data_IF_558151092359
#
_entry.id   IF_558151092359
#
_cell.length_a   1.000
_cell.length_b   1.000
_cell.length_c   1.000
_cell.angle_alpha   90.00
_cell.angle_beta   90.00
_cell.angle_gamma   90.00
#
_symmetry.space_group_name_H-M   'P 1'
#
loop_
_entity.id
_entity.type
_entity.pdbx_description
1 polymer ?
#
# COMPACT_ATOMS: atom_id res chain seq x y z
N UNK A 1 -11.89 28.75 -28.52
CA UNK A 1 -12.40 27.87 -26.86
C UNK A 1 -10.85 27.73 -26.40
N UNK A 2 -9.83 27.14 -27.35
CA UNK A 2 -9.00 26.61 -26.58
C UNK A 2 -7.61 27.85 -26.26
N UNK A 3 -7.69 29.10 -26.50
CA UNK A 3 -7.28 30.50 -26.79
C UNK A 3 -8.06 31.13 -25.75
N UNK A 4 -8.95 30.76 -25.37
CA UNK A 4 -10.06 31.41 -23.75
C UNK A 4 -10.08 30.52 -22.59
N UNK A 5 -9.48 29.07 -23.29
CA UNK A 5 -8.96 27.99 -21.97
C UNK A 5 -7.91 27.72 -21.22
N UNK A 6 -6.51 28.99 -22.19
CA UNK A 6 -5.38 29.35 -21.59
C UNK A 6 -5.05 30.37 -21.73
N UNK A 7 -6.23 31.21 -21.69
CA UNK A 7 -5.75 32.84 -20.89
C UNK A 7 -6.05 33.03 -19.43
N UNK A 8 -6.21 33.99 -18.94
CA UNK A 8 -6.20 34.24 -17.78
C UNK A 8 -7.40 33.33 -16.61
N UNK A 9 -6.60 33.03 -15.85
CA UNK A 9 -7.76 31.61 -14.95
C UNK A 9 -8.97 32.40 -14.73
N UNK A 10 -9.22 33.44 -14.68
CA UNK A 10 -10.89 34.03 -14.58
C UNK A 10 -11.89 33.60 -15.67
N UNK A 11 -11.23 33.51 -16.77
CA UNK A 11 -11.70 33.52 -18.34
C UNK A 11 -11.55 32.40 -18.67
N UNK A 12 -10.53 31.49 -18.20
CA UNK A 12 -10.40 30.00 -18.66
C UNK A 12 -11.36 29.35 -17.25
N UNK A 13 -11.50 29.64 -16.23
CA UNK A 13 -11.80 28.52 -14.93
C UNK A 13 -13.13 28.27 -16.29
N UNK A 14 -14.71 28.58 -16.23
CA UNK A 14 -15.93 28.17 -16.64
C UNK A 14 -15.37 27.24 -18.12
N UNK A 15 -14.41 27.77 -18.54
CA UNK A 15 -14.09 27.02 -19.85
C UNK A 15 -14.42 25.46 -19.70
N UNK A 16 -12.72 25.32 -18.46
CA UNK A 16 -12.22 24.37 -18.02
C UNK A 16 -13.09 23.75 -17.34
N UNK A 17 -13.84 23.99 -16.90
CA UNK A 17 -15.19 23.67 -15.64
C UNK A 17 -16.45 22.16 -16.74
N UNK A 18 -16.77 23.38 -17.52
CA UNK A 18 -17.69 23.14 -18.42
C UNK A 18 -17.84 22.64 -19.56
N UNK A 19 -16.63 22.77 -20.60
CA UNK A 19 -16.96 22.65 -21.87
C UNK A 19 -16.19 21.22 -22.22
N UNK A 20 -17.08 20.84 -22.80
CA UNK A 20 -16.85 19.09 -23.47
C UNK A 20 -16.54 18.90 -24.82
N UNK A 21 -16.09 20.21 -25.51
CA UNK A 21 -15.70 20.04 -26.88
C UNK A 21 -14.15 20.49 -26.40
N UNK A 22 -13.39 20.66 -25.44
CA UNK A 22 -11.90 20.48 -25.37
C UNK A 22 -11.50 18.96 -25.20
N UNK A 23 -10.79 18.64 -26.43
CA UNK A 23 -9.94 17.73 -26.29
C UNK A 23 -9.01 17.43 -25.37
N UNK A 24 -8.73 16.08 -25.42
CA UNK A 24 -7.04 15.62 -24.62
C UNK A 24 -6.01 16.33 -25.23
N UNK A 25 -5.88 16.64 -26.15
CA UNK A 25 -4.83 17.52 -27.07
C UNK A 25 -4.63 19.00 -26.73
N UNK A 26 -5.63 18.93 -25.92
CA UNK A 26 -6.08 20.75 -25.79
C UNK A 26 -5.81 20.82 -24.15
N UNK A 27 -6.31 19.44 -22.96
CA UNK A 27 -5.98 19.77 -21.88
C UNK A 27 -4.83 19.46 -21.48
N UNK A 28 -3.80 18.02 -22.41
CA UNK A 28 -2.36 18.48 -22.00
C UNK A 28 -1.75 19.79 -22.50
N UNK A 29 -2.03 20.67 -23.33
CA UNK A 29 -1.46 22.00 -23.66
C UNK A 29 -1.35 22.91 -22.51
N UNK A 30 -2.70 22.91 -22.04
CA UNK A 30 -2.95 23.65 -20.66
C UNK A 30 -1.80 23.28 -19.64
N UNK A 31 -2.19 21.73 -19.31
CA UNK A 31 -1.67 21.20 -18.11
C UNK A 31 0.19 21.65 -18.19
N UNK A 32 0.45 21.81 -19.66
CA UNK A 32 1.83 22.12 -19.77
C UNK A 32 2.11 23.76 -19.60
N UNK A 33 1.21 24.72 -19.79
CA UNK A 33 1.47 25.69 -20.11
C UNK A 33 0.63 26.93 -18.89
N UNK A 34 -0.18 26.09 -18.50
CA UNK A 34 -1.43 27.00 -17.51
C UNK A 34 -0.33 27.30 -16.09
N UNK A 35 -1.36 27.80 -15.11
CA UNK A 35 -1.01 28.18 -14.01
C UNK A 35 -1.48 26.41 -13.28
N UNK A 36 -1.12 26.30 -12.05
CA UNK A 36 -1.23 25.54 -11.00
C UNK A 36 -3.10 25.71 -10.84
N UNK A 37 -3.67 26.78 -10.96
CA UNK A 37 -5.15 26.60 -11.18
C UNK A 37 -5.92 25.98 -12.38
N UNK A 38 -5.50 26.31 -13.22
CA UNK A 38 -5.50 25.65 -14.59
C UNK A 38 -5.89 24.16 -14.29
N UNK A 39 -4.44 23.27 -13.87
CA UNK A 39 -3.83 21.89 -13.54
C UNK A 39 -5.36 21.08 -12.45
N UNK A 40 -5.75 22.44 -11.02
CA UNK A 40 -6.69 21.86 -10.02
C UNK A 40 -7.92 22.04 -10.46
N UNK A 41 -8.16 22.42 -11.56
CA UNK A 41 -9.54 22.97 -12.61
C UNK A 41 -9.70 22.09 -12.94
N UNK A 42 -8.77 21.13 -14.30
CA UNK A 42 -8.80 20.12 -14.93
C UNK A 42 -8.89 18.70 -14.00
N UNK A 43 -8.40 18.52 -12.85
CA UNK A 43 -8.05 17.46 -12.12
C UNK A 43 -9.69 17.29 -11.65
N UNK A 44 -10.26 18.09 -11.67
CA UNK A 44 -11.74 18.08 -10.92
C UNK A 44 -12.81 17.73 -12.18
N UNK A 45 -12.47 17.33 -13.51
CA UNK A 45 -13.64 17.30 -14.28
C UNK A 45 -14.08 16.13 -14.55
N UNK A 46 -15.21 15.87 -14.76
CA UNK A 46 -15.70 14.78 -14.41
C UNK A 46 -15.36 13.72 -15.82
N UNK A 47 -15.18 12.74 -15.72
CA UNK A 47 -15.09 11.70 -16.51
C UNK A 47 -13.57 11.86 -17.66
N UNK A 48 -12.75 12.21 -17.09
CA UNK A 48 -11.17 12.54 -16.88
C UNK A 48 -10.76 11.21 -17.80
N UNK A 49 -10.07 11.30 -19.10
CA UNK A 49 -9.00 10.36 -19.64
C UNK A 49 -8.08 9.98 -19.02
N UNK A 50 -7.67 8.75 -19.00
CA UNK A 50 -6.22 8.07 -18.61
C UNK A 50 -5.61 9.08 -18.92
N UNK A 51 -5.14 9.59 -20.31
CA UNK A 51 -4.44 10.40 -20.85
C UNK A 51 -4.13 11.84 -20.43
N UNK A 52 -4.96 12.29 -20.09
CA UNK A 52 -4.89 13.84 -19.06
C UNK A 52 -4.89 13.34 -17.84
N UNK A 53 -5.44 12.53 -17.33
CA UNK A 53 -5.05 11.84 -15.87
C UNK A 53 -3.54 11.39 -15.82
N UNK A 54 -3.07 10.70 -16.21
CA UNK A 54 -1.39 10.50 -16.61
C UNK A 54 -1.47 12.13 -16.58
N UNK A 55 -1.09 12.98 -17.92
CA UNK A 55 -0.63 13.51 -17.73
C UNK A 55 -0.27 14.95 -16.79
N UNK A 56 -1.25 14.80 -15.47
CA UNK A 56 -1.76 15.22 -14.35
C UNK A 56 -0.64 14.69 -13.60
N UNK A 57 -0.78 13.84 -13.25
CA UNK A 57 0.09 12.96 -12.06
C UNK A 57 1.72 12.81 -12.68
N UNK A 58 2.08 13.06 -14.10
CA UNK A 58 3.73 13.35 -14.17
C UNK A 58 3.91 14.50 -14.11
N UNK A 59 2.90 15.08 -14.19
CA UNK A 59 3.35 16.92 -13.94
C UNK A 59 3.77 16.96 -12.31
N UNK A 60 3.16 16.22 -11.26
CA UNK A 60 3.80 16.12 -10.05
C UNK A 60 3.31 16.90 -8.79
N UNK A 61 2.78 17.92 -9.06
CA UNK A 61 2.36 19.47 -8.43
C UNK A 61 1.30 18.28 -7.07
N UNK A 62 1.63 18.50 -5.74
CA UNK A 62 0.95 17.78 -5.16
C UNK A 62 -0.29 18.08 -4.68
N UNK A 63 -0.97 19.45 -4.87
CA UNK A 63 -2.15 19.74 -4.97
C UNK A 63 -2.84 19.29 -5.77
N UNK A 64 -2.36 19.31 -7.23
CA UNK A 64 -3.22 18.96 -8.22
C UNK A 64 -3.40 17.38 -8.54
N UNK A 65 -2.43 16.39 -7.78
CA UNK A 65 -2.29 15.06 -7.50
C UNK A 65 -3.09 14.62 -6.26
N UNK A 66 -3.46 15.35 -5.18
CA UNK A 66 -4.25 15.04 -4.49
C UNK A 66 -5.63 15.05 -4.90
N UNK A 67 -6.19 16.46 -5.78
CA UNK A 67 -7.14 16.51 -6.16
C UNK A 67 -7.43 15.48 -7.47
N UNK A 68 -6.81 14.84 -8.19
CA UNK A 68 -6.65 13.88 -9.26
C UNK A 68 -7.13 12.43 -8.60
N UNK A 69 -6.45 12.46 -7.48
CA UNK A 69 -6.58 10.95 -6.72
C UNK A 69 -8.05 10.98 -5.90
N UNK A 70 -8.59 11.97 -5.64
CA UNK A 70 -9.83 12.24 -4.91
C UNK A 70 -11.08 12.35 -5.71
N UNK A 71 -10.75 12.33 -7.51
CA UNK A 71 -11.88 12.74 -8.48
C UNK A 71 -11.77 10.78 -8.77
N UNK A 72 -13.03 10.79 -7.88
CA UNK A 72 -13.71 9.26 -8.27
C UNK A 72 -13.95 9.11 -9.92
N UNK A 73 -14.40 10.35 -10.58
CA UNK A 73 -15.14 9.55 -12.24
C UNK A 73 -13.80 9.79 -12.93
N UNK A 74 -12.61 9.82 -12.55
CA UNK A 74 -11.09 10.10 -13.39
C UNK A 74 -10.89 8.36 -13.23
N UNK A 75 -10.31 8.07 -14.36
CA UNK A 75 -10.08 6.76 -14.61
C UNK A 75 -8.60 6.66 -14.37
N UNK A 76 -7.58 5.97 -13.76
CA UNK A 76 -6.34 6.03 -13.66
C UNK A 76 -5.80 4.27 -13.98
N UNK A 77 -5.29 4.76 -15.31
CA UNK A 77 -4.16 3.36 -15.93
C UNK A 77 -2.99 2.60 -14.97
N UNK A 78 -3.24 1.65 -14.76
CA UNK A 78 -1.99 1.12 -14.24
C UNK A 78 -0.63 1.38 -14.00
N UNK A 79 -0.03 2.05 -15.34
CA UNK A 79 0.93 2.67 -15.15
C UNK A 79 0.81 4.22 -14.27
N UNK A 80 0.25 4.89 -14.50
CA UNK A 80 -0.33 5.67 -14.05
C UNK A 80 -0.37 6.01 -12.03
N UNK A 81 -0.83 4.48 -11.78
CA UNK A 81 -1.17 4.19 -10.09
C UNK A 81 0.45 3.79 -9.84
N UNK A 82 0.80 2.89 -11.12
CA UNK A 82 2.34 2.36 -10.26
C UNK A 82 3.26 3.94 -9.97
N UNK A 83 2.92 4.62 -10.85
CA UNK A 83 3.86 5.98 -11.15
C UNK A 83 3.58 6.60 -9.77
N UNK A 84 2.30 6.76 -9.54
CA UNK A 84 1.47 7.52 -8.19
C UNK A 84 2.42 6.78 -6.58
N UNK A 85 1.76 5.28 -6.65
CA UNK A 85 2.69 4.41 -5.61
C UNK A 85 3.94 4.76 -5.53
N UNK A 86 4.99 4.72 -6.53
CA UNK A 86 6.44 5.38 -6.39
C UNK A 86 6.52 6.96 -5.71
N UNK A 87 5.42 7.63 -6.24
CA UNK A 87 5.87 8.72 -5.38
C UNK A 87 4.97 9.02 -4.01
N UNK A 88 4.16 8.54 -3.71
CA UNK A 88 3.53 7.86 -2.30
C UNK A 88 5.04 7.93 -1.35
N UNK A 89 6.00 7.43 -1.86
CA UNK A 89 7.49 6.90 -0.78
C UNK A 89 7.73 8.15 -0.12
N UNK A 90 7.77 9.43 -0.96
CA UNK A 90 8.27 10.71 -0.62
C UNK A 90 6.63 11.48 -0.15
N UNK A 91 5.72 11.44 -1.02
CA UNK A 91 4.52 12.59 -0.31
C UNK A 91 3.46 11.60 0.58
N UNK A 92 3.79 11.45 1.78
CA UNK A 92 2.81 10.52 2.44
C UNK A 92 1.26 10.59 2.54
N UNK A 93 0.70 11.57 1.88
CA UNK A 93 -0.81 12.49 1.73
C UNK A 93 -1.55 11.00 0.69
N UNK A 94 -0.36 10.89 -0.40
CA UNK A 94 -0.97 10.04 -1.53
C UNK A 94 -1.11 8.34 -1.00
N UNK A 95 -0.47 7.95 -0.01
CA UNK A 95 -1.18 6.54 0.53
C UNK A 95 -2.54 6.52 0.71
N UNK A 96 -3.06 7.40 1.78
CA UNK A 96 -4.23 7.00 2.09
C UNK A 96 -5.60 7.77 0.52
N UNK A 97 -5.29 7.96 0.04
CA UNK A 97 -6.26 8.91 -1.20
C UNK A 97 -6.27 7.08 -2.61
N UNK A 98 -4.39 6.66 -2.67
CA UNK A 98 -4.51 5.56 -3.69
C UNK A 98 -4.96 4.16 -2.88
N UNK A 99 -5.20 3.94 -1.51
CA UNK A 99 -5.70 2.58 -1.27
C UNK A 99 -7.03 2.79 -1.08
N UNK A 100 -7.98 4.08 -1.58
CA UNK A 100 -9.24 4.29 -1.28
C UNK A 100 -9.85 3.86 -3.46
N UNK A 101 -8.55 3.60 -4.09
CA UNK A 101 -9.05 3.80 -5.36
C UNK A 101 -9.65 2.00 -6.06
N UNK A 102 -10.71 2.68 -6.57
CA UNK A 102 -11.18 0.81 -6.95
C UNK A 102 -10.34 -0.04 -8.10
N UNK A 103 -9.69 1.01 -9.07
CA UNK A 103 -8.52 0.65 -9.72
C UNK A 103 -7.44 -0.13 -9.09
N UNK A 104 -6.72 0.37 -7.65
CA UNK A 104 -5.72 -0.17 -6.79
C UNK A 104 -5.71 -1.68 -6.91
N UNK A 105 -4.47 -1.56 -7.81
CA UNK A 105 -4.21 -3.36 -7.34
C UNK A 105 -4.03 -4.17 -6.22
N UNK A 106 -3.18 -5.56 -5.44
CA UNK A 106 -2.91 -5.93 -4.22
C UNK A 106 -1.53 -5.02 -4.67
N UNK A 107 -0.87 -6.18 -5.18
CA UNK A 107 0.74 -5.79 -5.75
C UNK A 107 1.13 -4.26 -5.42
N UNK A 108 0.44 -3.32 -6.13
CA UNK A 108 0.20 -1.82 -5.77
C UNK A 108 0.30 -1.09 -4.56
N UNK A 109 -1.04 -2.10 -3.48
CA UNK A 109 -0.90 -1.94 -2.11
C UNK A 109 -0.41 -2.22 -1.43
N UNK A 110 0.41 -3.46 -1.34
CA UNK A 110 1.48 -3.99 -0.76
C UNK A 110 3.08 -3.34 -1.10
N UNK A 111 3.47 -2.68 -2.05
CA UNK A 111 4.42 -1.62 -2.09
C UNK A 111 4.50 -0.18 -1.37
N UNK A 112 2.83 0.12 -1.07
CA UNK A 112 2.45 1.32 -0.34
C UNK A 112 2.71 0.84 0.95
N UNK A 113 2.40 -0.56 1.52
CA UNK A 113 2.50 -1.01 2.72
C UNK A 113 3.76 -0.84 3.62
N UNK A 114 4.73 -0.66 2.53
CA UNK A 114 6.53 -0.51 3.18
C UNK A 114 7.05 1.02 3.29
N UNK A 115 5.59 1.86 2.97
CA UNK A 115 5.71 3.35 3.22
C UNK A 115 5.02 4.21 4.07
N UNK A 116 3.86 3.38 3.93
CA UNK A 116 2.63 4.39 4.81
C UNK A 116 2.65 4.24 5.98
N UNK A 117 1.63 4.93 6.46
CA UNK A 117 1.39 5.34 8.23
C UNK A 117 0.47 3.58 8.75
N UNK A 118 0.30 3.47 10.18
CA UNK A 118 -0.30 2.15 10.68
C UNK A 118 -1.53 2.27 10.21
N UNK A 119 -2.15 3.06 10.34
CA UNK A 119 -3.48 3.46 10.20
C UNK A 119 -3.85 2.79 8.42
N UNK A 120 -3.00 3.46 7.37
CA UNK A 120 -3.12 2.89 5.89
C UNK A 120 -2.50 1.38 5.52
N UNK A 121 -1.75 0.88 6.70
CA UNK A 121 -1.14 -0.79 6.60
C UNK A 121 -2.73 -1.30 6.44
N UNK A 122 -3.31 -1.14 7.93
CA UNK A 122 -4.27 -1.79 8.68
C UNK A 122 -5.11 -1.64 7.13
N UNK A 123 -5.70 -0.66 6.75
CA UNK A 123 -6.40 -0.57 5.53
C UNK A 123 -5.59 -1.61 4.29
N UNK A 124 -4.90 -2.07 4.08
CA UNK A 124 -4.05 -2.50 2.91
C UNK A 124 -4.37 -3.89 3.37
N UNK A 125 -4.27 -4.35 4.65
CA UNK A 125 -4.62 -5.74 4.96
C UNK A 125 -5.60 -5.71 4.90
N UNK A 126 -6.39 -5.03 5.49
CA UNK A 126 -8.24 -5.62 5.58
C UNK A 126 -9.14 -5.87 3.85
N UNK A 127 -8.02 -4.99 3.42
CA UNK A 127 -8.51 -4.95 1.68
C UNK A 127 -8.50 -5.62 1.25
N UNK A 128 -7.16 -6.16 0.70
CA UNK A 128 -6.00 -6.84 0.09
C UNK A 128 -5.42 -8.15 0.54
N UNK A 129 -5.41 -8.43 1.99
CA UNK A 129 -4.65 -9.54 2.36
C UNK A 129 -5.87 -10.59 2.82
N UNK A 130 -6.36 -10.61 1.77
CA UNK A 130 -7.15 -11.75 2.30
C UNK A 130 -7.95 -13.43 1.54
N UNK A 131 -6.70 -13.09 0.79
CA UNK A 131 -7.13 -14.29 -0.46
C UNK A 131 -5.12 -14.49 -0.64
N UNK A 132 -4.98 -15.76 -0.66
CA UNK A 132 -3.18 -16.45 -1.39
C UNK A 132 -3.39 -15.98 -2.49
N UNK A 133 -4.19 -15.80 -3.69
CA UNK A 133 -4.16 -15.73 -4.62
C UNK A 133 -3.60 -13.93 -4.69
N UNK A 134 -4.24 -13.32 -3.79
CA UNK A 134 -3.67 -11.75 -3.83
C UNK A 134 -2.49 -11.36 -3.55
N UNK A 135 -2.20 -12.14 -2.29
CA UNK A 135 -0.48 -12.21 -1.75
C UNK A 135 1.05 -13.00 -2.91
N UNK A 136 0.52 -13.95 -4.03
CA UNK A 136 1.02 -14.48 -4.98
C UNK A 136 1.39 -13.25 -5.57
N UNK A 137 -0.38 -12.34 -6.61
CA UNK A 137 0.06 -11.51 -7.11
C UNK A 137 1.05 -10.19 -6.38
N UNK A 138 0.46 -10.25 -5.42
CA UNK A 138 1.16 -8.74 -4.78
C UNK A 138 2.84 -9.39 -3.83
N UNK A 139 3.13 -10.61 -4.33
CA UNK A 139 4.55 -11.49 -4.03
C UNK A 139 5.70 -11.83 -5.54
N UNK A 140 5.30 -11.19 -6.44
CA UNK A 140 5.70 -11.33 -8.18
C UNK A 140 6.61 -10.11 -7.56
N UNK A 141 6.26 -9.10 -7.11
CA UNK A 141 7.38 -8.07 -6.74
C UNK A 141 7.86 -7.48 -5.51
N UNK A 142 7.05 -7.85 -4.74
CA UNK A 142 7.85 -8.12 -2.96
C UNK A 142 8.00 -8.55 -2.13
N UNK A 143 7.63 -10.12 -2.79
CA UNK A 143 7.36 -11.25 -2.08
C UNK A 143 9.29 -11.86 -1.93
N UNK A 144 9.41 -11.67 -3.57
CA UNK A 144 10.88 -12.17 -3.56
C UNK A 144 11.89 -11.69 -2.96
N UNK A 145 11.75 -9.55 -3.15
CA UNK A 145 12.36 -9.04 -2.28
C UNK A 145 12.50 -9.31 -1.01
N UNK A 146 11.04 -9.96 -0.17
CA UNK A 146 11.22 -10.31 1.33
C UNK A 146 11.51 -11.27 1.34
N UNK A 147 11.25 -12.34 0.89
CA UNK A 147 11.36 -13.74 1.34
C UNK A 147 13.29 -14.23 1.24
N UNK A 148 14.19 -13.38 0.13
CA UNK A 148 15.47 -13.79 -0.36
C UNK A 148 16.43 -13.05 1.50
N UNK A 149 17.01 -14.15 1.48
CA UNK A 149 17.86 -13.79 2.25
C UNK A 149 19.13 -13.06 2.43
N UNK A 150 19.70 -12.43 1.26
CA UNK A 150 20.13 -11.42 1.10
C UNK A 150 19.39 -10.38 0.49
N UNK A 151 19.36 -9.09 1.09
CA UNK A 151 18.29 -8.30 0.30
C UNK A 151 19.78 -7.50 -0.04
N UNK A 152 19.55 -7.92 -1.46
CA UNK A 152 20.92 -6.92 -2.49
C UNK A 152 20.24 -5.36 -2.68
N UNK A 153 19.39 -4.56 -2.28
CA UNK A 153 18.70 -3.58 -2.70
C UNK A 153 18.75 -2.88 -0.89
N UNK A 154 19.77 -1.56 -0.28
CA UNK A 154 19.47 -1.17 0.74
C UNK A 154 19.05 -0.32 1.11
N UNK A 155 17.42 -0.13 -0.16
CA UNK A 155 16.65 0.66 0.12
C UNK A 155 15.66 0.04 0.83
N UNK A 156 15.24 -1.46 -0.12
CA UNK A 156 14.57 -2.38 0.52
C UNK A 156 14.99 -2.92 1.76
N UNK A 157 16.13 -3.11 2.31
CA UNK A 157 16.73 -3.39 3.35
C UNK A 157 16.18 -2.46 4.54
N UNK A 158 16.49 -0.85 3.80
CA UNK A 158 16.35 0.05 5.13
C UNK A 158 14.39 0.39 5.25
N UNK A 159 13.71 0.31 4.50
CA UNK A 159 12.57 0.18 4.90
C UNK A 159 11.69 -0.64 5.03
N UNK A 160 12.47 -2.09 5.09
CA UNK A 160 12.24 -3.26 6.20
C UNK A 160 12.19 -3.00 7.57
N UNK A 161 13.54 -2.40 7.85
CA UNK A 161 14.05 -2.23 8.84
C UNK A 161 13.35 -0.96 9.65
N UNK A 162 12.62 0.00 8.88
CA UNK A 162 11.76 1.15 9.09
C UNK A 162 10.06 0.06 9.66
N UNK A 163 9.85 -0.71 9.22
CA UNK A 163 8.55 -1.44 9.01
C UNK A 163 8.36 -2.57 10.44
N UNK A 164 10.16 -2.73 10.52
CA UNK A 164 9.83 -3.64 11.70
C UNK A 164 9.60 -3.33 13.45
N UNK A 165 10.37 -1.52 13.24
CA UNK A 165 10.10 -0.86 14.12
C UNK A 165 8.88 -0.01 14.23
N UNK A 166 8.26 0.15 13.27
CA UNK A 166 6.96 0.58 13.81
C UNK A 166 5.67 -0.56 13.67
N UNK A 167 6.06 -2.10 13.01
CA UNK A 167 4.69 -2.87 13.12
C UNK A 167 4.83 -3.30 14.75
N UNK A 168 5.88 -3.26 15.43
CA UNK A 168 5.68 -3.89 17.05
C UNK A 168 5.13 -2.40 17.73
N UNK A 169 3.97 -3.27 18.41
CA UNK A 169 3.89 -2.75 19.56
C UNK A 169 4.93 -2.94 20.89
N UNK A 170 5.47 -2.15 20.92
CA UNK A 170 6.27 -2.00 22.31
C UNK A 170 5.86 -1.56 23.69
N UNK A 171 4.45 -0.76 23.92
CA UNK A 171 3.69 -0.96 25.12
C UNK A 171 3.41 -1.93 25.23
N UNK A 172 2.68 -2.85 24.39
CA UNK A 172 2.27 -4.17 24.73
C UNK A 172 3.24 -5.14 24.70
N UNK A 173 4.99 -4.87 24.61
CA UNK A 173 5.60 -6.02 25.05
C UNK A 173 6.07 -5.79 26.16
N UNK A 174 6.03 -4.76 26.73
CA UNK A 174 5.87 -4.42 28.04
C UNK A 174 5.23 -4.92 29.43
N UNK A 175 3.94 -5.80 28.67
CA UNK A 175 3.16 -5.97 29.32
C UNK A 175 2.48 -7.83 28.70
N UNK A 176 3.19 -8.07 27.73
CA UNK A 176 2.99 -9.24 27.48
C UNK A 176 3.43 -10.70 28.65
N UNK A 177 3.00 -11.54 28.60
CA UNK A 177 3.49 -12.28 29.39
C UNK A 177 4.77 -13.38 29.02
N UNK A 178 4.62 -13.45 27.60
CA UNK A 178 5.95 -13.93 26.44
C UNK A 178 7.20 -13.17 26.47
N UNK A 179 6.81 -11.95 26.70
CA UNK A 179 7.75 -10.64 27.13
C UNK A 179 8.08 -10.01 25.69
N UNK A 180 7.79 -10.68 24.45
CA UNK A 180 8.28 -9.93 22.84
C UNK A 180 7.53 -11.03 21.95
N UNK A 181 7.40 -10.66 20.61
CA UNK A 181 6.96 -11.20 19.70
C UNK A 181 7.83 -12.59 19.30
N UNK A 182 8.59 -12.54 19.48
CA UNK A 182 10.58 -14.11 19.24
C UNK A 182 9.56 -14.86 20.19
N UNK A 183 8.82 -14.51 21.93
CA UNK A 183 8.77 -15.25 22.58
C UNK A 183 7.23 -16.05 22.53
N UNK A 184 6.77 -15.09 21.88
CA UNK A 184 4.80 -15.71 21.47
C UNK A 184 5.07 -16.74 20.45
N UNK A 185 6.15 -16.71 19.06
CA UNK A 185 6.39 -17.57 18.23
C UNK A 185 7.31 -18.96 18.88
N UNK A 186 7.99 -18.51 19.89
CA UNK A 186 8.31 -20.15 20.35
C UNK A 186 7.36 -20.58 21.30
N UNK A 187 6.41 -20.12 22.27
CA UNK A 187 5.76 -20.11 22.87
C UNK A 187 4.40 -21.03 21.72
N UNK A 188 3.93 -20.78 21.16
CA UNK A 188 3.22 -21.19 19.79
C UNK A 188 3.74 -22.72 19.20
N UNK A 189 5.25 -23.01 19.20
CA UNK A 189 5.69 -24.56 19.26
C UNK A 189 5.50 -25.38 19.89
N UNK A 190 5.08 -24.92 21.27
CA UNK A 190 4.75 -26.13 22.58
C UNK A 190 3.55 -26.03 22.51
N UNK A 191 2.34 -24.89 22.33
CA UNK A 191 1.22 -24.54 22.79
C UNK A 191 0.31 -24.23 21.53
N UNK A 192 0.60 -24.73 20.52
CA UNK A 192 -0.24 -24.48 19.39
C UNK A 192 -0.51 -23.16 19.54
N UNK A 193 -1.74 -22.73 18.56
CA UNK A 193 -2.51 -21.22 17.91
C UNK A 193 -3.30 -21.33 18.96
N UNK A 194 -3.36 -21.28 19.99
CA UNK A 194 -4.17 -21.01 20.82
C UNK A 194 -4.88 -19.43 20.75
N UNK A 195 -5.85 -19.47 21.12
CA UNK A 195 -6.95 -17.98 21.21
C UNK A 195 -6.24 -16.77 21.88
N UNK A 196 -5.19 -17.28 22.90
CA UNK A 196 -4.31 -16.21 23.75
C UNK A 196 -2.88 -16.18 22.71
N UNK A 197 -2.74 -17.57 22.51
CA UNK A 197 -1.57 -16.50 21.57
C UNK A 197 -1.79 -15.90 20.23
N UNK A 198 -2.94 -16.09 19.48
CA UNK A 198 -3.30 -15.31 18.56
C UNK A 198 -3.72 -13.73 19.07
N UNK A 199 -4.11 -13.80 20.02
CA UNK A 199 -4.39 -12.76 20.90
C UNK A 199 -3.30 -11.54 20.87
N UNK A 200 -2.12 -12.63 21.63
CA UNK A 200 -0.70 -11.42 21.33
C UNK A 200 -0.23 -11.33 20.27
N UNK A 201 0.16 -12.51 19.69
CA UNK A 201 0.46 -11.59 18.21
C UNK A 201 -0.78 -11.07 17.43
N UNK A 202 -1.86 -10.67 17.69
CA UNK A 202 -2.54 -9.53 16.99
C UNK A 202 -2.00 -8.32 17.99
N UNK A 203 -1.86 -8.25 18.79
CA UNK A 203 -1.20 -7.01 19.96
C UNK A 203 -0.17 -6.40 20.23
N UNK A 204 0.82 -7.81 19.76
CA UNK A 204 2.30 -7.31 19.76
C UNK A 204 2.64 -6.67 18.37
N UNK A 205 1.82 -7.20 17.22
CA UNK A 205 2.35 -6.97 15.64
C UNK A 205 1.49 -5.73 15.11
N UNK A 206 0.72 -5.11 16.37
CA UNK A 206 0.03 -4.32 15.86
C UNK A 206 -1.16 -4.69 14.71
N UNK A 207 -1.64 -6.07 14.60
CA UNK A 207 -2.42 -6.66 13.34
C UNK A 207 -3.85 -7.31 13.63
N UNK A 208 -4.69 -6.52 13.23
CA UNK A 208 -6.02 -7.00 13.44
C UNK A 208 -5.96 -8.77 13.72
N UNK A 209 -6.58 -8.98 15.07
CA UNK A 209 -7.14 -10.47 15.32
C UNK A 209 -7.25 -11.31 14.15
N UNK A 210 -8.33 -11.08 13.50
CA UNK A 210 -9.01 -11.57 12.24
C UNK A 210 -8.08 -12.25 11.11
N UNK A 211 -7.42 -10.59 10.56
CA UNK A 211 -5.88 -11.05 9.80
C UNK A 211 -5.07 -11.79 10.49
N UNK A 212 -4.55 -12.04 11.89
CA UNK A 212 -3.60 -13.16 12.38
C UNK A 212 -4.51 -14.38 12.31
N UNK A 213 -5.76 -14.34 12.37
CA UNK A 213 -6.58 -15.72 12.41
C UNK A 213 -6.23 -16.13 10.61
N UNK A 214 -6.62 -15.50 9.94
CA UNK A 214 -6.78 -15.86 8.37
C UNK A 214 -5.16 -16.22 8.09
N UNK A 215 -4.59 -15.40 8.04
CA UNK A 215 -2.80 -15.73 8.06
C UNK A 215 -2.63 -17.31 8.80
N UNK A 216 -2.55 -17.54 9.83
CA UNK A 216 -2.59 -18.38 10.47
C UNK A 216 -2.57 -19.92 9.56
N UNK A 217 -4.51 -19.41 9.35
CA UNK A 217 -5.28 -20.26 8.40
C UNK A 217 -4.86 -20.83 7.23
N UNK A 218 -4.00 -19.82 6.31
CA UNK A 218 -3.90 -20.26 4.99
C UNK A 218 -2.62 -21.48 5.39
N UNK A 219 -3.06 -22.17 4.36
CA UNK A 219 -2.61 -23.74 4.15
C UNK A 219 -0.72 -23.47 4.17
N UNK A 220 -0.44 -22.46 3.14
CA UNK A 220 0.63 -22.30 1.86
C UNK A 220 1.79 -21.76 2.89
N UNK A 221 1.15 -20.89 3.99
CA UNK A 221 2.13 -19.89 5.07
C UNK A 221 2.89 -18.49 4.32
N UNK A 222 2.15 -18.60 3.01
CA UNK A 222 2.77 -17.15 2.25
C UNK A 222 2.28 -15.92 3.62
N UNK A 223 1.12 -15.73 3.82
CA UNK A 223 0.66 -14.87 4.72
C UNK A 223 1.25 -14.67 5.66
N UNK A 224 1.56 -15.75 6.80
CA UNK A 224 2.24 -15.63 7.79
C UNK A 224 3.78 -15.36 7.79
N UNK A 225 4.92 -15.84 6.58
CA UNK A 225 5.98 -15.09 5.56
C UNK A 225 5.68 -13.90 5.76
N UNK A 226 4.55 -13.38 5.09
CA UNK A 226 4.75 -11.61 5.20
C UNK A 226 4.66 -10.98 6.26
N UNK A 227 3.84 -11.91 7.29
CA UNK A 227 3.95 -11.38 8.84
C UNK A 227 4.84 -11.21 9.80
N UNK A 228 5.74 -12.43 10.10
CA UNK A 228 6.87 -11.89 10.04
C UNK A 228 8.00 -11.16 9.62
N UNK A 229 8.01 -11.16 8.35
CA UNK A 229 8.77 -9.90 7.61
C UNK A 229 8.44 -8.79 7.43
N UNK A 230 6.81 -8.38 8.25
CA UNK A 230 6.72 -7.23 8.25
C UNK A 230 6.92 -6.58 9.83
N UNK A 231 7.16 -7.58 10.47
CA UNK A 231 6.94 -7.31 11.92
C UNK A 231 9.06 -7.69 12.67
N UNK A 232 10.15 -7.72 11.38
CA UNK A 232 11.17 -8.14 11.23
C UNK A 232 11.31 -9.71 12.05
N UNK A 233 10.55 -10.20 11.87
CA UNK A 233 11.22 -11.93 12.72
C UNK A 233 11.56 -12.65 11.32
N UNK A 234 12.93 -12.87 12.17
CA UNK A 234 13.59 -13.66 11.08
C UNK A 234 13.10 -15.42 10.99
N UNK A 235 13.85 -16.00 9.93
CA UNK A 235 13.29 -17.20 9.52
C UNK A 235 12.98 -18.39 10.95
N UNK A 236 13.93 -18.43 11.73
CA UNK A 236 13.47 -19.71 12.85
C UNK A 236 12.39 -19.33 13.77
N UNK A 237 11.94 -18.30 13.60
CA UNK A 237 10.55 -17.76 14.31
C UNK A 237 9.42 -17.97 13.38
N UNK A 238 9.23 -17.83 12.35
CA UNK A 238 8.97 -18.63 11.44
C UNK A 238 7.97 -19.99 11.42
N UNK A 239 9.05 -20.72 11.69
CA UNK A 239 9.42 -22.65 11.39
C UNK A 239 8.73 -23.10 13.42
N UNK A 240 8.84 -21.82 14.47
CA UNK A 240 8.46 -22.52 15.10
C UNK A 240 6.83 -22.25 15.43
N UNK A 241 6.32 -20.65 14.35
CA UNK A 241 4.91 -20.55 14.55
C UNK A 241 4.44 -21.78 13.51
N UNK A 242 5.33 -22.26 12.07
CA UNK A 242 4.96 -23.23 11.25
C UNK A 242 4.62 -24.83 12.20
N UNK A 243 5.42 -25.16 12.92
CA UNK A 243 5.24 -26.20 13.59
C UNK A 243 4.55 -26.37 14.80
N UNK A 244 3.80 -25.27 15.46
CA UNK A 244 3.18 -25.24 16.17
C UNK A 244 1.74 -25.01 15.70
N UNK A 245 2.07 -24.78 14.74
CA UNK A 245 0.57 -25.10 13.66
C UNK A 245 -0.03 -26.84 12.64
N UNK A 246 1.08 -27.69 13.65
CA UNK A 246 1.75 -29.24 13.14
C UNK A 246 1.81 -29.01 11.76
N UNK A 247 2.37 -28.23 11.08
CA UNK A 247 2.90 -28.25 9.90
C UNK A 247 4.41 -28.53 9.74
N UNK A 248 4.38 -29.70 9.71
CA UNK A 248 5.96 -30.28 9.56
C UNK A 248 6.94 -29.72 8.07
N UNK A 249 7.81 -29.46 8.23
CA UNK A 249 8.44 -29.13 6.48
C UNK A 249 8.73 -30.16 6.00
N UNK A 250 8.53 -30.46 4.95
CA UNK A 250 9.37 -31.63 4.04
C UNK A 250 10.73 -30.86 4.28
N UNK A 251 11.71 -31.85 4.38
CA UNK A 251 12.84 -31.00 3.86
C UNK A 251 12.91 -31.92 2.73
N UNK A 252 13.16 -31.02 1.65
CA UNK A 252 13.46 -31.88 0.52
C UNK A 252 14.81 -31.03 -0.10
#
# INVERSE_FOLDING_TARGET
LRTLASDDFEVAQPILERCTALTDFDMMEIINSGTLQHRMTIARREALSETVAAALAAYGEPPVVERLLRNKTAHLAAPTLDHLVGAATEESSYAALLIRREEMRPAQAFRLFWSCEHIDRFQILDRFAVDRTILLEASEDIFPAAAGEGWSDPMVARILRYIDRRQRNREAADTSVYGSLEGVCEAMETEGATSDIIAEISRLAAVERRLVVRMIDDMAGEPLAVLCKATGLKWPFFLHMWRGLGRSGQSD
#
